data_IF_382502389220
#
_entry.id   IF_382502389220
#
_cell.length_a   1.000
_cell.length_b   1.000
_cell.length_c   1.000
_cell.angle_alpha   90.00
_cell.angle_beta   90.00
_cell.angle_gamma   90.00
#
_symmetry.space_group_name_H-M   'P 1'
#
loop_
_entity.id
_entity.type
_entity.pdbx_description
1 polymer ?
#
# COMPACT_ATOMS: atom_id res chain seq x y z
N UNK A 1 -24.71 9.44 30.56
CA UNK A 1 -23.21 9.80 30.16
C UNK A 1 -22.46 8.60 29.46
N UNK A 2 -22.03 7.93 29.97
CA UNK A 2 -20.86 7.33 29.34
C UNK A 2 -20.92 6.93 28.11
N UNK A 3 -22.52 5.90 27.68
CA UNK A 3 -22.56 6.02 26.57
C UNK A 3 -22.46 7.03 25.39
N UNK A 4 -23.20 8.29 26.11
CA UNK A 4 -23.21 9.74 24.84
C UNK A 4 -21.81 9.91 24.36
N UNK A 5 -20.18 9.56 25.52
CA UNK A 5 -18.78 9.81 25.55
C UNK A 5 -18.28 8.70 24.79
N UNK A 6 -18.99 7.75 24.09
CA UNK A 6 -18.29 6.51 23.27
C UNK A 6 -18.96 6.85 22.16
N UNK A 7 -20.06 7.18 22.06
CA UNK A 7 -20.75 8.09 20.91
C UNK A 7 -19.91 8.85 20.23
N UNK A 8 -19.80 10.12 20.90
CA UNK A 8 -19.35 10.96 20.84
C UNK A 8 -17.69 10.57 20.15
N UNK A 9 -16.80 9.58 20.92
CA UNK A 9 -15.49 9.66 20.79
C UNK A 9 -15.71 8.22 19.36
N UNK A 10 -16.55 8.05 18.19
CA UNK A 10 -16.98 6.93 17.29
C UNK A 10 -16.70 8.14 15.77
N UNK A 11 -17.16 9.81 16.54
CA UNK A 11 -17.55 10.65 15.89
C UNK A 11 -16.11 11.18 14.89
N UNK A 12 -15.10 11.18 15.09
CA UNK A 12 -13.59 10.45 14.73
C UNK A 12 -13.32 9.78 13.97
N UNK A 13 -13.45 8.30 13.71
CA UNK A 13 -13.25 7.63 13.18
C UNK A 13 -14.31 7.49 11.57
N UNK A 14 -15.59 7.80 12.29
CA UNK A 14 -16.96 8.05 11.22
C UNK A 14 -15.93 9.05 10.13
N UNK A 15 -16.01 10.03 10.71
CA UNK A 15 -15.43 11.52 9.93
C UNK A 15 -13.71 11.19 9.22
N UNK A 16 -12.88 10.02 9.53
CA UNK A 16 -11.91 9.57 8.55
C UNK A 16 -11.98 8.87 7.72
N UNK A 17 -13.42 7.84 8.35
CA UNK A 17 -14.22 7.24 7.57
C UNK A 17 -14.83 7.65 6.10
N UNK A 18 -15.21 8.60 6.47
CA UNK A 18 -15.98 9.16 5.63
C UNK A 18 -14.75 9.88 4.62
N UNK A 19 -14.00 10.98 5.30
CA UNK A 19 -13.15 11.30 4.28
C UNK A 19 -12.60 10.45 3.29
N UNK A 20 -12.59 9.52 3.54
CA UNK A 20 -11.41 8.27 2.64
C UNK A 20 -12.68 7.55 1.84
N UNK A 21 -13.62 7.12 2.28
CA UNK A 21 -15.14 6.11 1.93
C UNK A 21 -15.88 7.33 0.27
N UNK A 22 -16.01 8.77 0.86
CA UNK A 22 -16.53 9.73 -0.22
C UNK A 22 -16.21 9.75 -1.46
N UNK A 23 -14.86 10.37 -1.34
CA UNK A 23 -14.23 10.46 -2.41
C UNK A 23 -14.05 9.09 -3.67
N UNK A 24 -14.08 7.40 -2.95
CA UNK A 24 -13.90 7.29 -3.58
C UNK A 24 -15.50 6.43 -4.95
N UNK A 25 -15.89 6.98 -4.18
CA UNK A 25 -17.20 7.30 -5.24
C UNK A 25 -17.38 7.85 -6.11
N UNK A 26 -16.54 8.86 -6.25
CA UNK A 26 -16.39 10.09 -7.35
C UNK A 26 -15.05 9.52 -7.96
N UNK A 27 -14.06 8.41 -7.83
CA UNK A 27 -13.53 8.15 -8.68
C UNK A 27 -13.20 8.57 -9.99
N UNK A 28 -12.34 8.79 -11.10
CA UNK A 28 -12.52 8.38 -12.26
C UNK A 28 -11.96 6.98 -12.68
N UNK A 29 -12.44 6.81 -14.00
CA UNK A 29 -12.09 5.30 -14.56
C UNK A 29 -10.64 5.30 -14.43
N UNK A 30 -10.34 3.98 -13.98
CA UNK A 30 -8.84 4.07 -14.14
C UNK A 30 -8.13 3.86 -15.71
N UNK A 31 -7.21 4.79 -15.84
CA UNK A 31 -6.44 4.82 -17.04
C UNK A 31 -6.23 3.24 -18.06
N UNK A 32 -6.87 3.19 -18.67
CA UNK A 32 -6.97 2.40 -19.85
C UNK A 32 -5.56 2.06 -20.76
N UNK A 33 -5.01 3.05 -20.96
CA UNK A 33 -3.92 3.06 -22.01
C UNK A 33 -2.69 2.45 -21.24
N UNK A 34 -2.41 3.01 -19.78
CA UNK A 34 -1.44 1.97 -19.60
C UNK A 34 -1.48 1.13 -18.91
N UNK A 35 -2.88 0.83 -18.68
CA UNK A 35 -3.32 -1.14 -18.31
C UNK A 35 -2.84 -1.53 -19.72
N UNK A 36 -2.85 -1.68 -20.70
CA UNK A 36 -3.37 -1.78 -22.19
C UNK A 36 -1.77 -2.19 -22.51
N UNK A 37 -0.33 -1.08 -21.85
CA UNK A 37 0.34 -1.28 -22.37
C UNK A 37 1.37 -2.15 -21.23
N UNK A 38 0.87 -2.30 -20.36
CA UNK A 38 1.37 -3.30 -19.27
C UNK A 38 1.01 -4.78 -19.84
N UNK A 39 0.15 -4.98 -20.07
CA UNK A 39 -0.80 -6.57 -20.58
C UNK A 39 0.07 -6.53 -21.93
N UNK A 40 0.35 -5.94 -22.71
CA UNK A 40 0.84 -6.09 -24.20
C UNK A 40 2.33 -6.46 -24.41
N UNK A 41 2.94 -5.40 -23.34
CA UNK A 41 4.24 -5.44 -23.14
C UNK A 41 4.99 -5.82 -22.01
N UNK A 42 4.80 -6.40 -21.12
CA UNK A 42 4.84 -7.00 -20.17
C UNK A 42 5.89 -8.10 -20.18
N UNK A 43 5.76 -9.33 -20.74
CA UNK A 43 6.32 -10.12 -21.23
C UNK A 43 7.58 -9.72 -21.93
N UNK A 44 7.48 -8.78 -22.47
CA UNK A 44 8.61 -8.48 -24.21
C UNK A 44 9.81 -7.33 -23.16
N UNK A 45 9.39 -6.00 -22.33
CA UNK A 45 10.23 -5.64 -22.16
C UNK A 45 10.67 -6.16 -20.41
N UNK A 46 10.11 -7.10 -19.55
CA UNK A 46 10.69 -7.69 -18.29
C UNK A 46 11.30 -8.69 -18.13
N UNK A 47 10.55 -9.93 -19.06
CA UNK A 47 11.02 -10.92 -19.36
C UNK A 47 9.95 -11.89 -18.76
N UNK A 48 8.81 -11.39 -17.47
CA UNK A 48 8.11 -11.75 -16.63
C UNK A 48 6.94 -12.41 -17.14
N UNK A 49 6.55 -14.10 -17.05
CA UNK A 49 5.64 -14.06 -17.57
C UNK A 49 4.15 -13.75 -16.48
N UNK A 50 4.39 -13.28 -15.51
CA UNK A 50 3.38 -13.08 -14.76
C UNK A 50 3.72 -11.63 -14.28
N UNK A 51 2.41 -10.93 -14.83
CA UNK A 51 2.46 -9.61 -15.26
C UNK A 51 2.60 -9.04 -13.74
N UNK A 52 1.52 -9.40 -13.00
CA UNK A 52 1.83 -8.17 -11.57
C UNK A 52 3.48 -8.44 -11.17
N UNK A 53 4.26 -9.56 -11.31
CA UNK A 53 5.42 -9.27 -11.18
C UNK A 53 6.42 -8.51 -11.90
N UNK A 54 6.03 -8.51 -13.32
CA UNK A 54 6.37 -7.19 -14.24
C UNK A 54 6.16 -6.08 -14.19
N UNK A 55 5.05 -5.56 -13.33
CA UNK A 55 4.72 -4.35 -12.86
C UNK A 55 5.89 -4.16 -11.40
N UNK A 56 5.70 -5.03 -10.47
CA UNK A 56 6.35 -4.47 -9.16
C UNK A 56 7.71 -4.99 -9.43
N UNK A 57 8.35 -5.51 -9.67
CA UNK A 57 9.74 -6.22 -10.17
C UNK A 57 10.63 -5.64 -11.16
N UNK A 58 9.58 -5.38 -12.40
CA UNK A 58 10.01 -5.10 -13.45
C UNK A 58 10.08 -3.39 -13.69
N UNK A 59 8.85 -2.83 -13.98
CA UNK A 59 8.82 -0.91 -13.97
C UNK A 59 8.89 -0.34 -12.67
N UNK A 60 8.19 -0.90 -11.52
CA UNK A 60 8.68 -0.94 -10.04
C UNK A 60 9.45 -1.21 -8.96
N UNK A 61 10.42 -1.80 -9.41
CA UNK A 61 11.24 -2.39 -8.38
C UNK A 61 11.80 -1.21 -7.49
N UNK A 62 11.90 -0.14 -7.86
CA UNK A 62 12.53 0.28 -6.42
C UNK A 62 11.06 0.55 -5.51
N UNK A 63 9.92 0.53 -5.88
CA UNK A 63 8.73 0.94 -4.89
C UNK A 63 9.03 -0.34 -3.77
N UNK A 64 9.25 -2.02 -4.81
CA UNK A 64 9.42 -3.31 -3.78
C UNK A 64 10.83 -3.12 -2.85
N UNK A 65 11.46 -2.70 -3.76
CA UNK A 65 12.96 -2.51 -2.75
C UNK A 65 13.04 -1.80 -1.94
N UNK A 66 12.28 -0.49 -1.95
CA UNK A 66 11.93 0.52 -0.70
C UNK A 66 10.78 -0.59 0.26
N UNK A 67 9.99 -1.19 0.43
CA UNK A 67 9.39 -2.10 1.05
C UNK A 67 10.31 -2.92 1.19
N UNK A 68 11.25 -3.49 0.81
CA UNK A 68 12.35 -4.78 1.54
C UNK A 68 13.13 -4.30 2.63
N UNK A 69 13.82 -2.81 2.16
CA UNK A 69 14.25 -1.79 3.25
C UNK A 69 13.30 -1.41 4.16
N UNK A 70 12.11 -1.32 4.30
CA UNK A 70 11.68 -0.81 5.65
C UNK A 70 11.30 -2.15 6.28
N UNK A 71 10.68 -2.75 5.61
CA UNK A 71 10.60 -4.33 6.59
C UNK A 71 12.14 -5.06 6.99
N UNK A 72 13.34 -4.29 6.38
CA UNK A 72 14.50 -4.77 7.33
C UNK A 72 14.69 -4.19 8.38
N UNK A 73 14.56 -2.90 8.34
CA UNK A 73 15.11 -1.84 9.30
C UNK A 73 13.92 -2.30 10.61
N UNK A 74 12.65 -2.64 10.13
CA UNK A 74 11.32 -3.06 11.12
C UNK A 74 11.81 -4.15 11.76
N UNK A 75 12.56 -5.16 11.02
CA UNK A 75 13.08 -6.12 11.94
C UNK A 75 14.28 -6.24 12.95
N UNK A 76 15.25 -5.25 11.55
CA UNK A 76 16.61 -5.21 12.83
C UNK A 76 16.07 -3.97 13.94
N UNK A 77 15.20 -3.55 14.17
CA UNK A 77 15.27 -2.42 15.43
C UNK A 77 14.38 -3.36 16.38
N UNK A 78 13.64 -4.17 15.69
CA UNK A 78 12.62 -5.35 16.78
C UNK A 78 13.95 -5.96 17.52
N UNK A 79 14.76 -6.46 16.83
CA UNK A 79 15.93 -7.10 17.49
C UNK A 79 17.04 -6.40 18.29
N UNK A 80 17.22 -5.42 17.53
CA UNK A 80 17.86 -3.90 18.59
C UNK A 80 17.31 -3.75 20.06
N UNK A 81 15.83 -3.43 19.70
CA UNK A 81 15.09 -3.35 21.46
C UNK A 81 14.96 -4.41 22.06
N UNK A 82 14.94 -6.08 21.49
CA UNK A 82 14.52 -7.41 22.30
C UNK A 82 16.12 -7.52 22.73
N UNK A 83 17.14 -7.22 21.79
CA UNK A 83 18.57 -7.66 22.23
C UNK A 83 19.42 -6.95 23.05
N UNK A 84 18.52 -5.50 23.63
CA UNK A 84 18.95 -4.84 24.21
C UNK A 84 19.08 -4.84 26.12
N UNK A 85 19.01 -6.15 26.32
CA UNK A 85 19.39 -6.67 27.75
C UNK A 85 20.79 -7.28 28.12
N UNK A 86 22.14 -6.61 28.31
CA UNK A 86 22.99 -6.29 28.99
C UNK A 86 22.89 -5.00 29.11
#
# INVERSE_FOLDING_TARGET
>A
MKTLRRALGLLPFLAVAAAVLVPLVWMPEAPTALRDYCVRRGVVETGAPNLVSAVYLGWRAYDTLGETIVLLLAVTGALYLLGGRE
#
